data_IF_628063086744
#
_entry.id   IF_628063086744
#
_cell.length_a   1.000
_cell.length_b   1.000
_cell.length_c   1.000
_cell.angle_alpha   90.00
_cell.angle_beta   90.00
_cell.angle_gamma   90.00
#
_symmetry.space_group_name_H-M   'P 1'
#
loop_
_entity.id
_entity.type
_entity.pdbx_description
1 polymer ?
#
# COMPACT_ATOMS: atom_id res chain seq x y z
N UNK A 1 4.38 -7.34 21.49
CA UNK A 1 5.11 -7.11 21.37
C UNK A 1 5.17 -7.21 19.58
N UNK A 2 5.59 -6.02 18.88
CA UNK A 2 5.67 -6.64 16.95
C UNK A 2 7.14 -7.17 16.69
N UNK A 3 6.90 -7.79 15.82
CA UNK A 3 8.11 -8.76 15.39
C UNK A 3 8.81 -8.04 14.39
N UNK A 4 10.09 -7.91 14.44
CA UNK A 4 11.28 -6.93 13.49
C UNK A 4 11.57 -8.01 12.34
N UNK A 5 9.92 -8.55 12.00
CA UNK A 5 10.65 -9.98 10.73
C UNK A 5 10.43 -9.17 9.35
N UNK A 6 10.27 -8.01 8.61
CA UNK A 6 10.49 -6.89 7.47
C UNK A 6 9.61 -7.67 6.84
N UNK A 7 9.69 -7.06 5.57
CA UNK A 7 9.10 -7.70 3.63
C UNK A 7 9.04 -9.59 3.96
N UNK A 8 8.39 -10.13 4.08
CA UNK A 8 8.48 -11.30 3.72
C UNK A 8 7.00 -11.81 2.48
N UNK A 9 7.66 -13.01 1.88
CA UNK A 9 6.71 -13.11 0.45
C UNK A 9 5.38 -13.42 1.27
N UNK A 10 4.39 -12.87 0.07
CA UNK A 10 3.13 -13.21 0.68
C UNK A 10 2.38 -13.81 -0.85
N UNK A 11 1.67 -14.77 -0.68
CA UNK A 11 0.84 -15.80 -2.02
C UNK A 11 -0.27 -15.40 -1.61
N UNK A 12 -1.18 -14.77 -2.92
CA UNK A 12 -2.39 -14.89 -3.02
C UNK A 12 -3.09 -15.72 -3.98
N UNK A 13 -4.41 -15.38 -4.05
CA UNK A 13 -4.76 -16.31 -5.22
C UNK A 13 -4.48 -16.38 -6.79
N UNK A 14 -4.47 -14.91 -6.76
CA UNK A 14 -3.62 -14.79 -8.39
C UNK A 14 -2.17 -13.69 -8.49
N UNK A 15 -1.92 -13.62 -7.07
CA UNK A 15 -0.75 -12.64 -6.95
C UNK A 15 0.55 -13.17 -6.32
N UNK A 16 1.73 -12.59 -6.29
CA UNK A 16 2.68 -13.60 -5.25
C UNK A 16 3.12 -11.54 -4.75
N UNK A 17 2.89 -11.08 -3.77
CA UNK A 17 3.95 -10.03 -2.58
C UNK A 17 5.05 -10.15 -2.48
N UNK A 18 6.48 -9.86 -3.18
CA UNK A 18 7.60 -10.13 -2.96
C UNK A 18 8.32 -8.64 -2.29
N UNK A 19 9.78 -8.96 -2.29
CA UNK A 19 10.63 -7.74 -2.22
C UNK A 19 10.55 -7.10 -3.17
N UNK A 20 11.00 -5.52 -3.56
CA UNK A 20 11.47 -5.24 -4.78
C UNK A 20 12.38 -5.27 -4.99
N UNK A 21 13.09 -5.21 -6.09
CA UNK A 21 14.40 -5.56 -6.93
C UNK A 21 15.02 -4.38 -7.77
N UNK A 22 16.05 -4.06 -7.62
CA UNK A 22 16.72 -3.08 -8.19
C UNK A 22 16.13 -2.81 -10.03
N UNK A 23 16.19 -4.26 -10.62
CA UNK A 23 15.73 -4.40 -11.69
C UNK A 23 14.15 -4.40 -12.16
N UNK A 24 13.51 -4.36 -10.93
CA UNK A 24 11.97 -4.22 -10.86
C UNK A 24 12.02 -2.18 -11.79
N UNK A 25 13.20 -1.70 -11.57
CA UNK A 25 12.86 -0.13 -11.25
C UNK A 25 12.05 0.38 -12.74
N UNK A 26 12.32 -0.17 -13.65
CA UNK A 26 11.87 0.13 -15.36
C UNK A 26 10.58 -0.54 -15.75
N UNK A 27 9.80 -1.71 -15.39
CA UNK A 27 8.75 -2.00 -15.05
C UNK A 27 7.99 -1.48 -14.35
N UNK A 28 7.98 -0.78 -12.96
CA UNK A 28 7.36 -0.46 -12.23
C UNK A 28 6.94 1.19 -12.85
N UNK A 29 8.00 1.64 -13.27
CA UNK A 29 7.97 3.17 -13.99
C UNK A 29 6.97 2.61 -15.32
N UNK A 30 7.09 2.50 -15.79
CA UNK A 30 6.30 1.48 -17.19
C UNK A 30 4.85 1.68 -16.74
N UNK A 31 4.28 0.59 -15.82
CA UNK A 31 3.19 0.20 -15.05
C UNK A 31 2.13 1.31 -14.22
N UNK A 32 2.86 2.27 -13.55
CA UNK A 32 2.05 2.38 -12.94
C UNK A 32 3.10 4.02 -12.42
N UNK A 33 4.23 4.34 -11.99
CA UNK A 33 4.26 5.59 -11.56
C UNK A 33 4.83 6.71 -12.40
N UNK A 34 4.66 6.35 -13.98
CA UNK A 34 4.31 8.03 -14.90
C UNK A 34 3.02 8.09 -15.15
N UNK A 35 2.43 7.40 -14.26
CA UNK A 35 0.18 8.13 -15.28
C UNK A 35 0.05 8.67 -13.77
N UNK A 36 -0.36 10.09 -13.98
CA UNK A 36 -0.95 11.15 -13.79
C UNK A 36 -2.77 10.15 -12.61
N UNK A 37 -3.01 9.64 -13.82
CA UNK A 37 -4.35 8.58 -12.77
C UNK A 37 -4.07 7.88 -11.64
N UNK A 38 -2.45 7.54 -11.69
CA UNK A 38 -2.42 6.91 -10.56
C UNK A 38 -2.03 7.44 -9.37
N UNK A 39 -1.20 8.84 -9.64
CA UNK A 39 -0.83 9.54 -8.68
C UNK A 39 -1.97 10.79 -8.02
N UNK A 40 -2.98 10.93 -9.00
CA UNK A 40 -3.75 11.89 -8.76
C UNK A 40 -4.12 11.60 -7.27
N UNK A 41 -4.56 10.88 -6.42
CA UNK A 41 -5.10 10.71 -5.22
C UNK A 41 -3.44 10.32 -3.95
N UNK A 42 -2.41 10.89 -4.60
CA UNK A 42 -1.57 11.18 -3.66
C UNK A 42 -0.86 12.20 -3.42
N UNK A 43 -0.07 12.75 -2.10
CA UNK A 43 0.52 14.16 -1.83
C UNK A 43 1.58 14.13 -2.92
N UNK A 44 1.88 13.07 -3.67
CA UNK A 44 2.80 13.68 -4.81
C UNK A 44 2.46 13.38 -5.97
N UNK A 45 3.71 14.05 -7.19
CA UNK A 45 3.38 14.07 -8.36
C UNK A 45 3.62 12.69 -8.85
N UNK A 46 3.31 11.84 -10.36
CA UNK A 46 4.44 11.00 -11.03
C UNK A 46 5.95 11.38 -11.05
N UNK A 47 6.46 10.31 -11.31
CA UNK A 47 7.74 9.85 -11.42
C UNK A 47 8.21 10.92 -12.85
N UNK A 48 8.82 11.58 -12.62
CA UNK A 48 9.12 12.62 -13.35
C UNK A 48 10.02 11.89 -14.92
N UNK A 49 10.67 10.85 -14.45
CA UNK A 49 11.32 10.28 -15.53
C UNK A 49 11.83 9.07 -14.77
N UNK A 50 12.52 8.17 -15.61
CA UNK A 50 12.55 6.58 -15.30
C UNK A 50 14.04 6.67 -14.30
N UNK A 51 15.09 7.32 -14.15
CA UNK A 51 15.47 7.79 -13.55
C UNK A 51 15.41 7.92 -12.35
N UNK A 52 14.74 9.11 -12.22
CA UNK A 52 14.54 9.39 -10.64
C UNK A 52 13.62 8.37 -9.65
N UNK A 53 12.75 7.51 -10.54
CA UNK A 53 12.10 6.28 -10.37
C UNK A 53 13.03 5.37 -9.84
N UNK A 54 14.33 5.37 -10.51
CA UNK A 54 15.37 4.14 -10.14
C UNK A 54 15.77 4.27 -8.97
N UNK A 55 15.98 5.47 -8.68
CA UNK A 55 16.85 6.27 -7.62
C UNK A 55 15.92 5.56 -6.24
N UNK A 56 14.94 5.97 -6.57
CA UNK A 56 13.34 6.01 -5.50
C UNK A 56 13.80 4.39 -5.16
N UNK A 57 13.71 3.47 -6.24
CA UNK A 57 13.14 2.17 -5.81
C UNK A 57 14.52 1.59 -5.13
N UNK A 58 16.00 1.81 -5.38
CA UNK A 58 17.40 1.68 -4.92
C UNK A 58 16.83 1.89 -3.09
N UNK A 59 16.53 3.11 -3.42
CA UNK A 59 16.48 3.68 -1.33
C UNK A 59 15.76 3.29 -0.74
N UNK A 60 14.14 1.94 -1.86
CA UNK A 60 13.53 1.30 -0.83
C UNK A 60 13.87 -0.15 -0.78
N UNK A 61 14.85 -0.37 -1.95
CA UNK A 61 15.73 -1.68 -1.63
C UNK A 61 16.83 -1.96 -0.33
N UNK A 62 17.86 -0.83 -0.40
CA UNK A 62 18.74 -0.48 0.91
C UNK A 62 18.06 -0.66 2.44
N UNK A 63 16.33 -0.58 2.61
CA UNK A 63 15.70 -0.32 3.63
C UNK A 63 15.22 -1.44 4.41
N UNK A 64 15.09 -2.15 3.04
CA UNK A 64 14.79 -3.88 3.42
C UNK A 64 16.01 -4.27 4.96
N UNK A 65 16.64 -3.85 5.20
CA UNK A 65 17.66 -3.95 6.14
C UNK A 65 17.26 -3.79 7.31
N UNK A 66 15.81 -2.67 7.98
CA UNK A 66 16.07 -2.74 9.00
C UNK A 66 15.25 -3.41 10.37
N UNK A 67 14.49 -4.72 9.40
CA UNK A 67 13.64 -5.32 9.67
C UNK A 67 12.62 -4.85 10.31
N UNK A 68 12.12 -3.67 10.21
CA UNK A 68 10.63 -2.70 10.43
C UNK A 68 10.31 -2.62 9.03
N UNK A 69 10.92 -2.42 7.95
CA UNK A 69 10.43 -1.94 6.61
C UNK A 69 9.77 -3.20 5.85
N UNK A 70 7.98 -2.39 5.73
CA UNK A 70 7.49 -3.74 4.95
C UNK A 70 6.61 -2.87 3.59
N UNK A 71 7.23 -2.95 2.58
CA UNK A 71 6.72 -3.04 1.35
C UNK A 71 7.27 -3.56 0.07
N UNK A 72 6.02 -4.07 -0.44
CA UNK A 72 5.86 -5.00 -1.56
C UNK A 72 5.76 -4.43 -3.02
N UNK A 73 6.36 -4.95 -3.99
CA UNK A 73 5.64 -5.09 -5.43
C UNK A 73 4.81 -6.45 -5.35
N UNK A 74 3.56 -6.22 -6.25
CA UNK A 74 2.33 -6.96 -6.54
C UNK A 74 2.97 -7.82 -7.97
N UNK A 75 2.98 -8.90 -8.21
CA UNK A 75 3.89 -9.07 -9.77
C UNK A 75 2.17 -10.71 -9.97
N UNK A 76 1.65 -10.55 -10.78
CA UNK A 76 0.52 -11.26 -11.33
C UNK A 76 1.29 -12.95 -11.37
N UNK A 77 0.24 -13.48 -11.14
CA UNK A 77 0.84 -15.12 -11.46
C UNK A 77 0.70 -15.82 -12.72
N UNK A 78 -0.09 -15.37 -13.23
CA UNK A 78 -0.43 -15.76 -14.89
C UNK A 78 0.83 -14.99 -16.08
N UNK A 79 1.44 -13.82 -15.39
CA UNK A 79 2.56 -13.79 -16.64
C UNK A 79 3.35 -13.06 -16.04
N UNK A 80 3.87 -12.48 -14.96
CA UNK A 80 4.78 -12.07 -13.76
C UNK A 80 4.89 -10.43 -14.16
N UNK A 81 4.10 -10.24 -14.86
CA UNK A 81 3.54 -8.49 -14.85
C UNK A 81 3.43 -7.87 -13.18
N UNK A 82 4.55 -6.66 -13.34
CA UNK A 82 4.44 -6.26 -12.12
C UNK A 82 3.45 -5.01 -11.95
N UNK A 83 2.38 -5.27 -11.53
CA UNK A 83 1.21 -4.75 -11.17
C UNK A 83 0.60 -3.41 -10.41
N UNK A 84 1.43 -3.23 -9.30
CA UNK A 84 1.66 -2.55 -8.16
C UNK A 84 2.25 -2.70 -7.01
N UNK A 85 1.78 -1.45 -5.76
CA UNK A 85 2.90 -1.76 -4.80
C UNK A 85 2.08 -1.83 -4.01
N UNK A 86 2.45 -2.06 -2.35
CA UNK A 86 1.26 -2.50 -0.99
C UNK A 86 2.71 -1.98 -0.09
N UNK A 87 2.61 -1.28 0.81
CA UNK A 87 3.21 -1.09 2.07
C UNK A 87 2.42 -0.87 3.05
N UNK A 88 2.98 -0.97 4.64
CA UNK A 88 2.92 -0.89 6.17
C UNK A 88 3.87 0.01 6.85
N UNK A 89 3.68 0.90 6.42
CA UNK A 89 4.83 2.17 6.58
C UNK A 89 3.95 3.20 8.15
N UNK A 90 4.88 3.72 8.36
CA UNK A 90 4.66 4.81 9.42
C UNK A 90 4.36 4.14 10.78
N UNK A 91 5.21 2.30 10.84
CA UNK A 91 4.99 1.56 11.98
C UNK A 91 5.27 2.30 13.39
N UNK A 92 4.72 2.27 14.37
CA UNK A 92 4.69 2.71 15.43
C UNK A 92 5.22 1.25 16.57
N UNK A 93 5.77 0.85 16.93
CA UNK A 93 6.13 -0.72 17.77
C UNK A 93 5.31 -0.20 19.45
N UNK A 94 5.38 1.23 19.83
CA UNK A 94 5.28 1.26 21.47
C UNK A 94 3.18 0.79 20.99
N UNK A 95 3.24 1.32 19.80
CA UNK A 95 1.01 1.42 20.33
C UNK A 95 0.72 0.06 19.08
N UNK A 96 1.58 -0.98 18.24
CA UNK A 96 1.71 -2.02 17.54
C UNK A 96 0.69 -1.43 16.67
N UNK A 97 1.18 -0.61 15.62
CA UNK A 97 0.26 1.06 14.39
C UNK A 97 1.12 0.61 13.38
N UNK A 98 0.34 0.60 12.43
CA UNK A 98 0.79 0.43 10.85
C UNK A 98 0.01 1.49 10.01
N UNK A 99 0.32 2.29 9.16
CA UNK A 99 -0.39 2.75 7.80
C UNK A 99 -0.10 2.13 6.52
N UNK A 100 -1.44 1.32 5.74
CA UNK A 100 -1.00 1.05 4.47
C UNK A 100 -1.12 1.64 3.64
N UNK A 101 -0.43 2.12 2.53
CA UNK A 101 -0.88 2.63 1.24
C UNK A 101 -0.57 1.67 -0.22
N UNK A 102 -1.23 1.75 -1.43
CA UNK A 102 -1.05 0.80 -2.17
C UNK A 102 -1.16 1.79 -3.64
N UNK A 103 -0.69 1.46 -4.62
CA UNK A 103 -0.65 1.44 -5.99
C UNK A 103 -1.00 0.52 -6.84
N UNK A 104 -1.76 0.61 -7.65
CA UNK A 104 -2.36 -0.19 -8.81
C UNK A 104 -2.15 0.09 -10.40
N UNK A 105 -1.66 -0.32 -11.31
CA UNK A 105 -1.98 -0.21 -12.24
C UNK A 105 -3.22 0.13 -13.10
N UNK A 106 -3.72 1.04 -13.96
CA UNK A 106 -4.61 1.35 -14.24
C UNK A 106 -5.12 0.18 -15.17
N UNK A 107 -4.61 -0.80 -15.58
CA UNK A 107 -5.49 -1.72 -16.68
C UNK A 107 -5.79 -2.66 -15.17
N UNK A 108 -5.55 -2.65 -14.15
CA UNK A 108 -5.37 -4.04 -13.44
C UNK A 108 -7.22 -3.25 -12.31
N UNK A 109 -7.54 -2.06 -12.67
CA UNK A 109 -8.64 -1.68 -11.67
C UNK A 109 -9.61 -1.85 -12.07
N UNK A 110 -10.70 -2.21 -11.01
CA UNK A 110 -12.08 -2.74 -10.79
C UNK A 110 -12.22 -4.74 -10.64
N UNK A 111 -10.82 -5.13 -11.10
CA UNK A 111 -10.97 -6.40 -10.88
C UNK A 111 -10.84 -7.22 -9.24
N UNK A 112 -11.02 -6.39 -8.56
CA UNK A 112 -10.71 -6.57 -7.08
C UNK A 112 -9.54 -7.33 -6.70
N UNK A 113 -8.20 -6.97 -7.38
CA UNK A 113 -7.07 -7.85 -7.05
C UNK A 113 -6.62 -6.83 -5.54
N UNK A 114 -7.10 -5.70 -5.68
CA UNK A 114 -6.39 -4.94 -4.47
C UNK A 114 -6.97 -5.45 -3.06
N UNK A 115 -8.36 -5.41 -3.54
CA UNK A 115 -9.25 -6.19 -2.24
C UNK A 115 -8.51 -7.03 -1.74
N UNK A 116 -7.94 -8.48 -3.01
CA UNK A 116 -7.28 -9.91 -2.40
C UNK A 116 -6.06 -9.35 -1.89
N UNK A 117 -5.11 -8.67 -2.48
CA UNK A 117 -3.99 -7.83 -1.59
C UNK A 117 -3.98 -7.52 0.04
N UNK A 118 -4.74 -6.66 -0.31
CA UNK A 118 -5.11 -5.88 1.24
C UNK A 118 -5.57 -7.04 2.20
N UNK A 119 -6.62 -7.47 1.93
CA UNK A 119 -6.83 -8.58 2.67
C UNK A 119 -5.88 -9.42 3.40
N UNK A 120 -4.90 -10.22 2.37
CA UNK A 120 -3.52 -10.76 2.88
C UNK A 120 -2.62 -10.01 3.27
N UNK A 121 -2.64 -9.24 2.88
CA UNK A 121 -1.53 -8.06 3.70
C UNK A 121 -2.19 -7.81 5.42
N UNK A 122 -3.34 -7.47 5.38
CA UNK A 122 -3.84 -7.45 6.91
C UNK A 122 -3.86 -8.80 7.46
N UNK A 123 -3.84 -9.91 7.39
CA UNK A 123 -3.79 -11.12 7.69
C UNK A 123 -2.32 -11.33 8.34
N UNK A 124 -1.22 -10.79 7.28
CA UNK A 124 0.23 -10.93 7.47
C UNK A 124 0.62 -10.18 8.75
N UNK A 125 0.24 -8.48 8.46
CA UNK A 125 -0.31 -7.54 9.89
C UNK A 125 -0.31 -8.17 11.09
N UNK A 126 -1.64 -9.08 10.93
CA UNK A 126 -1.85 -9.16 12.64
C UNK A 126 -1.98 -10.77 13.08
N UNK A 127 -0.95 -11.66 12.09
CA UNK A 127 -0.89 -12.50 12.35
C UNK A 127 1.20 -12.90 12.71
N UNK A 128 1.62 -12.72 11.73
CA UNK A 128 2.82 -12.14 11.80
C UNK A 128 3.67 -11.03 12.02
N UNK A 129 3.18 -9.85 11.96
CA UNK A 129 4.11 -9.02 12.38
C UNK A 129 3.76 -8.72 13.86
N UNK A 130 2.72 -8.85 14.06
CA UNK A 130 1.88 -8.57 15.45
C UNK A 130 1.02 -7.19 15.56
N UNK A 131 0.99 -6.73 14.96
CA UNK A 131 0.27 -5.00 14.81
C UNK A 131 -1.12 -5.58 15.65
N UNK A 132 -1.46 -4.40 16.48
CA UNK A 132 -2.85 -4.38 16.82
C UNK A 132 -4.07 -3.35 16.13
N UNK A 133 -3.74 -2.38 15.10
CA UNK A 133 -4.44 -2.00 14.38
C UNK A 133 -3.03 -1.58 13.11
N UNK A 134 -4.05 -1.36 11.74
CA UNK A 134 -3.82 -1.00 10.15
C UNK A 134 -4.46 0.20 10.01
N UNK A 135 -3.69 1.26 9.84
CA UNK A 135 -5.18 2.84 9.48
C UNK A 135 -4.56 3.12 7.82
N UNK A 136 -5.26 3.52 7.59
CA UNK A 136 -5.39 4.24 6.20
C UNK A 136 -5.87 5.53 5.85
N UNK A 137 -5.16 5.90 4.61
CA UNK A 137 -5.97 7.74 4.91
C UNK A 137 -6.73 7.69 3.00
N UNK A 138 -7.75 8.07 2.80
CA UNK A 138 -8.40 8.03 1.51
C UNK A 138 -9.03 9.90 1.10
N UNK A 139 -7.97 9.85 -0.21
CA UNK A 139 -7.83 11.60 -0.95
C UNK A 139 -9.87 11.34 -0.85
N UNK A 140 -10.16 13.03 -0.69
CA UNK A 140 -11.71 12.91 -1.10
C UNK A 140 -11.76 12.73 -2.62
N UNK A 141 -12.45 12.35 -2.97
CA UNK A 141 -13.16 12.06 -4.21
C UNK A 141 -12.47 10.65 -4.60
N UNK A 142 -11.94 9.81 -3.60
CA UNK A 142 -11.40 8.45 -3.90
C UNK A 142 -12.29 7.48 -3.43
N UNK A 143 -14.06 6.96 -4.50
CA UNK A 143 -14.32 6.15 -3.84
C UNK A 143 -14.42 4.56 -4.33
N UNK A 144 -13.07 4.51 -4.73
CA UNK A 144 -12.53 3.03 -5.49
C UNK A 144 -12.03 2.70 -3.89
N UNK A 145 -10.89 3.81 -3.75
CA UNK A 145 -9.92 3.34 -2.49
C UNK A 145 -10.80 2.74 -1.20
N UNK A 146 -11.82 3.87 -1.11
CA UNK A 146 -12.59 3.48 0.14
C UNK A 146 -13.25 2.12 0.51
N UNK A 147 -14.11 1.76 -1.07
CA UNK A 147 -14.89 0.30 -1.19
C UNK A 147 -13.55 -0.46 -1.45
N UNK A 148 -12.77 -0.83 -1.54
CA UNK A 148 -11.35 -1.66 -1.28
C UNK A 148 -11.19 -2.01 0.57
N UNK A 149 -10.96 -0.60 1.18
CA UNK A 149 -11.16 -0.76 2.60
C UNK A 149 -12.24 -1.31 3.46
N UNK A 150 -12.96 -1.24 2.62
CA UNK A 150 -14.41 -1.36 3.62
C UNK A 150 -14.71 -2.77 3.57
N UNK A 151 -14.23 -3.59 2.00
CA UNK A 151 -14.74 -4.75 1.88
C UNK A 151 -13.06 -5.79 2.59
N UNK A 152 -12.24 -4.97 2.95
CA UNK A 152 -11.51 -5.65 3.88
C UNK A 152 -11.52 -5.61 5.52
N UNK A 153 -12.82 -5.00 5.64
CA UNK A 153 -13.21 -4.90 7.10
C UNK A 153 -12.92 -3.74 8.15
N UNK A 154 -12.19 -2.79 6.98
CA UNK A 154 -11.83 -1.69 7.95
C UNK A 154 -12.61 -0.82 8.12
N UNK A 155 -13.12 0.02 8.78
CA UNK A 155 -14.13 0.97 9.44
C UNK A 155 -13.43 2.59 8.72
N UNK A 156 -14.78 3.21 8.78
CA UNK A 156 -14.43 5.05 8.53
C UNK A 156 -14.47 5.48 9.63
N UNK A 157 -13.38 6.23 10.43
CA UNK A 157 -13.35 6.76 11.55
C UNK A 157 -13.67 8.32 11.47
N UNK A 158 -13.31 8.93 10.32
CA UNK A 158 -13.95 10.25 10.61
C UNK A 158 -13.29 10.96 9.08
N UNK A 159 -13.12 12.58 9.19
CA UNK A 159 -12.25 13.30 8.03
C UNK A 159 -11.05 14.04 9.16
N UNK A 160 -10.63 13.61 8.35
CA UNK A 160 -9.06 14.51 8.20
C UNK A 160 -9.20 16.30 7.43
N UNK A 161 -9.86 16.96 7.82
CA UNK A 161 -10.02 18.41 7.28
C UNK A 161 -8.64 18.92 6.52
N UNK A 162 -8.21 19.51 5.33
CA UNK A 162 -7.41 20.51 4.76
C UNK A 162 -6.14 19.60 4.78
N UNK A 163 -6.30 18.20 5.13
CA UNK A 163 -4.60 17.12 5.67
C UNK A 163 -3.90 17.54 4.79
N UNK A 164 -3.68 17.82 2.99
CA UNK A 164 -2.50 17.71 2.41
C UNK A 164 -2.84 19.01 1.33
N UNK A 165 -2.01 19.76 0.93
CA UNK A 165 -2.14 20.64 0.25
C UNK A 165 -0.95 20.33 -1.28
N UNK A 166 -1.98 20.34 -2.32
CA UNK A 166 -1.79 19.52 -3.82
C UNK A 166 -2.50 20.60 -4.89
N UNK A 167 -1.77 21.06 -5.98
CA UNK A 167 -2.12 21.72 -7.31
C UNK A 167 -3.09 23.43 -7.11
N UNK A 168 -2.66 23.81 -5.61
CA UNK A 168 -3.08 25.11 -5.21
C UNK A 168 -4.66 24.85 -4.31
N UNK A 169 -4.80 23.86 -3.80
CA UNK A 169 -5.77 23.54 -2.98
C UNK A 169 -5.62 22.70 -1.62
N UNK A 170 -6.16 23.18 -0.59
CA UNK A 170 -6.05 21.68 0.46
C UNK A 170 -7.12 20.54 -0.04
N UNK A 171 -6.85 19.57 0.46
CA UNK A 171 -7.38 18.36 0.19
C UNK A 171 -7.75 17.49 1.56
N UNK A 172 -8.54 17.37 1.55
CA UNK A 172 -9.57 16.21 3.05
C UNK A 172 -9.04 14.79 2.82
N UNK A 173 -8.72 14.13 3.88
CA UNK A 173 -8.98 13.01 3.94
C UNK A 173 -9.90 11.67 4.90
N UNK A 174 -10.23 10.99 4.13
CA UNK A 174 -11.30 10.13 5.01
C UNK A 174 -10.41 9.15 6.00
N UNK A 175 -10.43 8.68 7.06
CA UNK A 175 -9.46 7.91 7.83
C UNK A 175 -10.06 6.48 7.76
N UNK A 176 -9.39 5.52 7.83
CA UNK A 176 -10.39 4.25 7.80
C UNK A 176 -9.03 3.48 9.00
N UNK A 177 -9.46 2.40 9.10
CA UNK A 177 -8.75 1.75 10.08
C UNK A 177 -9.37 0.00 10.56
N UNK A 178 -8.59 -1.05 10.81
CA UNK A 178 -9.20 -2.28 10.68
C UNK A 178 -8.09 -2.39 12.71
N UNK A 179 -9.05 -3.16 13.44
CA UNK A 179 -8.29 -3.69 14.46
C UNK A 179 -8.21 -5.11 14.69
N UNK A 180 -7.33 -5.88 15.35
CA UNK A 180 -6.84 -7.20 15.11
C UNK A 180 -8.33 -8.06 16.07
N UNK A 181 -8.86 -7.27 17.08
CA UNK A 181 -9.98 -7.92 17.51
C UNK A 181 -11.34 -7.78 16.91
N UNK A 182 -11.10 -6.91 15.43
CA UNK A 182 -12.59 -6.86 14.57
C UNK A 182 -12.62 -8.13 13.31
N UNK A 183 -11.14 -8.78 13.53
CA UNK A 183 -11.37 -9.85 12.42
C UNK A 183 -12.30 -11.23 13.06
N UNK A 184 -12.11 -11.01 14.62
CA UNK A 184 -13.03 -12.17 15.23
C UNK A 184 -14.68 -12.44 15.34
N UNK A 185 -14.96 -11.06 14.54
CA UNK A 185 -16.63 -10.95 14.35
C UNK A 185 -17.09 -11.77 12.91
N UNK A 186 -16.46 -12.72 12.07
CA UNK A 186 -16.96 -12.99 10.60
C UNK A 186 -16.63 -14.74 10.75
#
# INVERSE_FOLDING_TARGET
>A
MIRSIGTRMIVTDRCVLRRIRAEDAAAMYESWAKYEAVCRYFPFDPAADEQSYRDRVLHWVESYDSGLYFQWVIEQKADHALIGIINLGRVDEANALAETNYMLAPVCWGQGIMTEVLCSLLQYAFDEVGLNRVQAEVFDGNAASARVLEKCGMRFEGVARQRYYKHGHFIDTAQYAILRTDRDVH
#
